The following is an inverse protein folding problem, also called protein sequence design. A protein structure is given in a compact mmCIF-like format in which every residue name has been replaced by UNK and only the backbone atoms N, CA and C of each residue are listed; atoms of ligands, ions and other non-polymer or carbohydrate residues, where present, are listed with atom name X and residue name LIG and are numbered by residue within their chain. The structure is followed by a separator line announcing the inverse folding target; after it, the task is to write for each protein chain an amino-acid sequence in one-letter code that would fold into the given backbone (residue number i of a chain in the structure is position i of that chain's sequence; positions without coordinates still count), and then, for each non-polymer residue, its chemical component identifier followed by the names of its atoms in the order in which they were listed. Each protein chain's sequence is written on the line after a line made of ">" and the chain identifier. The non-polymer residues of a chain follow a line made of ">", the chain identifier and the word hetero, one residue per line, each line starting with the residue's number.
data_IF_673984479083
#
_entry.id   IF_673984479083
#
_cell.length_a   1.000
_cell.length_b   1.000
_cell.length_c   1.000
_cell.angle_alpha   90.00
_cell.angle_beta   90.00
_cell.angle_gamma   90.00
#
_symmetry.space_group_name_H-M   'P 1'
#
loop_
_entity.id
_entity.type
_entity.pdbx_description
1 polymer ?
#
# COMPACT_ATOMS: atom_id res chain seq x y z
N UNK A 1 24.85 -70.25 -25.91
CA UNK A 1 23.89 -69.81 -27.17
C UNK A 1 23.84 -68.48 -26.04
N UNK A 2 24.35 -67.61 -27.57
CA UNK A 2 24.17 -66.16 -26.91
C UNK A 2 22.71 -65.42 -27.78
N UNK A 3 21.87 -64.50 -26.87
CA UNK A 3 21.29 -63.57 -27.34
C UNK A 3 21.53 -62.17 -27.60
N UNK A 4 22.12 -61.95 -28.83
CA UNK A 4 22.21 -60.75 -28.70
C UNK A 4 21.21 -59.65 -28.91
N UNK A 5 21.06 -58.81 -27.67
CA UNK A 5 20.24 -57.51 -27.45
C UNK A 5 20.59 -56.18 -28.13
N UNK A 6 19.72 -55.92 -29.28
CA UNK A 6 19.77 -54.66 -29.94
C UNK A 6 19.54 -53.39 -29.15
N UNK A 7 20.50 -52.85 -28.74
CA UNK A 7 19.59 -51.22 -28.19
C UNK A 7 19.33 -50.42 -29.60
N UNK A 8 18.17 -49.89 -29.41
CA UNK A 8 17.44 -48.68 -30.02
C UNK A 8 18.04 -47.50 -29.28
N UNK A 9 18.38 -46.58 -30.01
CA UNK A 9 18.51 -45.51 -29.62
C UNK A 9 17.69 -44.40 -30.26
N UNK A 10 16.29 -43.87 -29.17
CA UNK A 10 15.20 -43.13 -29.74
C UNK A 10 16.49 -41.50 -29.50
N UNK A 11 16.88 -40.97 -30.28
CA UNK A 11 17.20 -39.89 -30.46
C UNK A 11 15.98 -38.93 -30.62
N UNK A 12 15.94 -38.23 -29.09
CA UNK A 12 14.99 -36.65 -28.88
C UNK A 12 16.00 -35.42 -29.44
N UNK A 13 14.98 -35.61 -30.82
CA UNK A 13 15.08 -34.09 -31.50
C UNK A 13 14.76 -32.77 -30.86
N UNK A 14 15.55 -32.17 -29.92
CA UNK A 14 15.31 -30.98 -29.18
C UNK A 14 15.45 -29.59 -30.55
N UNK A 15 14.09 -29.88 -31.31
CA UNK A 15 13.72 -28.86 -31.96
C UNK A 15 13.03 -27.68 -31.54
N UNK A 16 13.73 -26.55 -31.37
CA UNK A 16 13.57 -24.96 -31.46
C UNK A 16 12.14 -24.78 -31.48
N UNK A 17 12.11 -24.41 -30.31
CA UNK A 17 10.56 -23.45 -29.79
C UNK A 17 11.00 -21.81 -29.91
N UNK A 18 9.72 -21.31 -30.93
CA UNK A 18 10.48 -20.05 -31.10
C UNK A 18 10.50 -19.17 -29.96
N UNK A 19 11.24 -18.41 -30.09
CA UNK A 19 10.63 -17.33 -28.34
C UNK A 19 9.56 -16.36 -28.81
N UNK A 20 8.87 -16.78 -27.40
CA UNK A 20 7.58 -15.92 -26.60
C UNK A 20 7.78 -14.58 -27.32
N UNK A 21 7.07 -13.87 -27.89
CA UNK A 21 6.65 -12.41 -28.36
C UNK A 21 6.97 -11.80 -26.76
N UNK A 22 7.90 -11.03 -26.72
CA UNK A 22 7.98 -10.19 -25.49
C UNK A 22 6.89 -9.08 -25.45
N UNK A 23 6.21 -9.57 -24.12
CA UNK A 23 4.94 -8.46 -24.13
C UNK A 23 5.35 -7.36 -23.72
N UNK A 24 5.58 -6.03 -24.78
CA UNK A 24 6.00 -5.24 -24.33
C UNK A 24 4.98 -4.51 -23.61
N UNK A 25 5.24 -4.15 -22.16
CA UNK A 25 4.18 -3.36 -21.24
C UNK A 25 3.62 -1.81 -21.97
N UNK A 26 2.37 -2.43 -21.92
CA UNK A 26 1.28 -1.06 -22.24
C UNK A 26 2.08 0.14 -21.85
N UNK A 27 2.46 1.11 -22.43
CA UNK A 27 3.06 2.11 -21.83
C UNK A 27 2.07 2.97 -21.07
N UNK A 28 2.46 2.76 -19.43
CA UNK A 28 1.32 4.10 -18.32
C UNK A 28 1.61 5.12 -19.21
N UNK A 29 0.46 5.42 -19.39
CA UNK A 29 0.46 6.89 -20.01
C UNK A 29 -0.23 8.09 -18.87
N UNK A 30 0.24 8.18 -17.94
CA UNK A 30 0.14 9.21 -17.06
C UNK A 30 -1.47 10.11 -17.42
N UNK A 31 -2.34 10.04 -16.43
CA UNK A 31 -3.64 11.03 -16.80
C UNK A 31 -3.78 12.41 -17.06
N UNK A 32 -3.67 12.93 -18.15
CA UNK A 32 -3.48 14.98 -18.66
C UNK A 32 -3.70 15.24 -16.84
N UNK A 33 -2.80 16.08 -16.45
CA UNK A 33 -2.60 17.04 -15.53
C UNK A 33 -4.15 18.09 -15.87
N UNK A 34 -5.04 18.17 -14.53
CA UNK A 34 -6.21 19.30 -14.64
C UNK A 34 -5.35 20.08 -13.36
N UNK A 35 -5.63 21.34 -14.28
CA UNK A 35 -5.05 22.49 -13.13
C UNK A 35 -6.28 22.40 -12.00
N UNK A 36 -5.42 22.61 -10.65
CA UNK A 36 -5.77 22.58 -9.53
C UNK A 36 -5.78 24.33 -8.92
N UNK A 37 -7.10 24.49 -8.94
CA UNK A 37 -7.82 25.78 -8.63
C UNK A 37 -7.57 27.07 -7.98
N UNK A 38 -6.76 26.39 -7.13
CA UNK A 38 -6.23 27.16 -6.15
C UNK A 38 -4.61 27.02 -5.79
N UNK A 39 -4.48 26.66 -6.31
CA UNK A 39 -2.35 26.78 -6.81
C UNK A 39 -1.57 26.19 -5.24
N UNK A 40 -2.21 25.42 -4.38
CA UNK A 40 -1.98 24.99 -3.34
C UNK A 40 -1.51 23.12 -3.66
N UNK A 41 -0.01 22.98 -2.98
CA UNK A 41 0.38 21.42 -3.56
C UNK A 41 -0.94 20.59 -2.66
N UNK A 42 -1.47 19.42 -3.26
CA UNK A 42 -2.10 18.24 -2.93
C UNK A 42 -1.03 17.50 -1.76
N UNK A 43 -2.30 17.29 -0.76
CA UNK A 43 -1.46 15.97 0.15
C UNK A 43 -1.82 14.80 -0.23
N UNK A 44 -1.16 13.67 -0.18
CA UNK A 44 -1.64 12.38 0.01
C UNK A 44 -0.97 11.65 0.76
N UNK A 45 -1.82 11.04 1.65
CA UNK A 45 -1.43 9.77 2.89
C UNK A 45 -2.09 9.08 2.84
N UNK A 46 -0.79 7.54 2.91
CA UNK A 46 -1.04 6.48 3.60
C UNK A 46 -2.06 6.66 5.14
N UNK A 47 -2.33 5.73 4.87
CA UNK A 47 -3.57 5.45 6.30
C UNK A 47 -2.42 4.62 7.68
N UNK A 48 -2.54 3.31 7.58
CA UNK A 48 -1.94 2.50 8.81
C UNK A 48 -0.40 2.95 8.95
N UNK A 49 -0.34 3.33 9.92
CA UNK A 49 1.33 3.66 10.22
C UNK A 49 1.59 4.60 9.92
N UNK A 50 0.79 5.27 8.94
CA UNK A 50 0.82 7.04 9.00
C UNK A 50 0.10 7.77 9.17
N UNK A 51 -1.05 7.50 9.24
CA UNK A 51 -2.23 8.72 10.17
C UNK A 51 -2.74 7.99 11.08
N UNK A 52 -3.24 6.92 11.35
CA UNK A 52 -3.13 5.90 12.14
C UNK A 52 -1.97 4.79 12.56
N UNK A 53 -2.28 4.65 14.16
CA UNK A 53 -1.34 3.33 14.84
C UNK A 53 -2.32 2.54 14.50
N UNK A 54 -2.55 1.67 13.96
CA UNK A 54 -3.31 0.25 13.76
C UNK A 54 -2.30 -1.26 13.58
N UNK A 55 -0.79 -0.98 13.60
CA UNK A 55 0.00 -2.05 13.48
C UNK A 55 -0.52 -3.04 14.97
N UNK A 56 -0.77 -2.64 15.89
CA UNK A 56 -1.05 -3.21 16.88
C UNK A 56 -2.55 -4.70 16.49
N UNK A 57 -3.46 -3.64 15.87
CA UNK A 57 -4.50 -4.33 15.67
C UNK A 57 -4.41 -5.54 14.43
N UNK A 58 -3.14 -5.08 13.25
CA UNK A 58 -2.93 -6.16 11.97
C UNK A 58 -2.09 -7.04 12.61
N UNK A 59 -1.25 -6.99 13.39
CA UNK A 59 -0.66 -7.86 13.80
C UNK A 59 -1.30 -9.16 14.74
N UNK A 60 -2.46 -8.21 15.82
CA UNK A 60 -3.27 -9.39 16.39
C UNK A 60 -4.14 -9.86 15.32
N UNK A 61 -4.72 -9.63 14.86
CA UNK A 61 -5.75 -9.79 13.50
C UNK A 61 -4.89 -11.23 13.09
N UNK A 62 -3.55 -10.98 12.51
CA UNK A 62 -2.94 -11.68 11.94
C UNK A 62 -3.09 -13.15 13.14
N UNK A 63 -2.34 -13.27 14.07
CA UNK A 63 -2.46 -14.08 15.44
C UNK A 63 -3.58 -14.71 15.20
N UNK A 64 -4.26 -14.00 15.48
CA UNK A 64 -6.18 -14.41 15.61
C UNK A 64 -6.90 -15.54 13.89
N UNK A 65 -6.66 -15.09 12.90
CA UNK A 65 -6.28 -15.70 11.37
C UNK A 65 -5.36 -17.03 11.45
N UNK A 66 -4.52 -17.03 11.98
CA UNK A 66 -3.53 -18.25 11.87
C UNK A 66 -3.42 -18.93 13.43
N UNK A 67 -4.13 -18.87 14.35
CA UNK A 67 -4.19 -19.74 15.68
C UNK A 67 -3.93 -20.71 16.16
N UNK A 68 -4.74 -21.84 14.49
CA UNK A 68 -4.90 -23.16 14.56
C UNK A 68 -3.45 -23.70 13.98
N UNK A 69 -2.95 -22.84 13.37
CA UNK A 69 -1.72 -23.17 12.45
C UNK A 69 -0.09 -23.11 12.27
N UNK A 70 0.15 -24.16 11.88
CA UNK A 70 1.70 -24.49 12.95
C UNK A 70 2.32 -23.30 11.64
N UNK A 71 2.23 -23.48 9.81
CA UNK A 71 2.68 -22.70 9.25
C UNK A 71 1.53 -21.28 9.46
N UNK A 72 2.45 -20.29 9.79
CA UNK A 72 1.97 -19.12 10.01
C UNK A 72 3.09 -17.93 10.05
N UNK A 73 3.11 -17.15 9.27
CA UNK A 73 4.40 -15.48 9.49
C UNK A 73 4.25 -15.25 11.40
N UNK A 74 5.77 -15.36 11.45
CA UNK A 74 6.32 -14.12 12.13
C UNK A 74 5.72 -12.97 12.12
N UNK A 75 5.74 -12.06 12.90
CA UNK A 75 5.41 -10.99 13.22
C UNK A 75 6.26 -10.06 12.20
N UNK A 76 7.81 -10.39 12.06
CA UNK A 76 8.38 -9.71 11.69
C UNK A 76 8.42 -9.46 9.98
N UNK A 77 7.85 -10.46 9.61
CA UNK A 77 7.79 -11.42 8.08
C UNK A 77 5.97 -10.57 7.86
N UNK A 78 5.24 -10.13 8.67
CA UNK A 78 3.97 -9.78 8.58
C UNK A 78 3.92 -8.22 8.50
N UNK A 79 4.65 -7.98 9.51
CA UNK A 79 4.63 -6.37 9.57
C UNK A 79 5.42 -5.96 8.55
N UNK A 80 6.26 -6.71 7.43
CA UNK A 80 7.36 -6.15 6.88
C UNK A 80 6.56 -6.11 5.34
N UNK A 81 5.36 -6.94 5.17
CA UNK A 81 4.47 -6.89 4.10
C UNK A 81 3.36 -5.77 4.16
N UNK A 82 3.29 -4.86 5.43
CA UNK A 82 2.37 -3.97 5.35
C UNK A 82 2.44 -3.11 4.74
N UNK A 83 1.38 -2.12 4.03
CA UNK A 83 1.11 -1.83 2.73
C UNK A 83 1.03 -2.17 1.67
N UNK A 84 0.67 -3.58 1.70
CA UNK A 84 0.40 -4.31 0.18
C UNK A 84 -1.13 -4.60 0.73
N UNK A 85 -1.42 -5.51 -0.79
CA UNK A 85 -2.85 -6.24 -0.34
C UNK A 85 -2.98 -6.96 0.94
N UNK A 86 -4.27 -7.36 1.46
CA UNK A 86 -4.19 -8.82 2.47
C UNK A 86 -4.23 -9.88 1.72
N UNK A 87 -4.76 -10.09 0.86
CA UNK A 87 -4.86 -11.43 -0.12
C UNK A 87 -3.64 -11.65 -0.43
N UNK A 88 -2.42 -10.66 -1.45
CA UNK A 88 -1.51 -11.25 -1.38
C UNK A 88 -0.49 -11.65 -0.31
N UNK A 89 -0.67 -10.79 1.41
CA UNK A 89 -0.13 -11.53 2.51
C UNK A 89 -0.13 -12.72 2.94
N UNK A 90 -1.59 -12.89 2.96
CA UNK A 90 -2.38 -14.20 2.77
C UNK A 90 -1.85 -15.46 2.21
N UNK A 91 -1.52 -15.44 1.56
CA UNK A 91 -1.25 -16.48 0.02
C UNK A 91 -0.13 -16.92 -0.14
N UNK A 92 1.28 -16.32 0.91
CA UNK A 92 2.14 -17.05 1.40
C UNK A 92 1.87 -18.06 2.15
N UNK A 93 1.02 -18.12 2.96
CA UNK A 93 0.82 -19.16 4.09
C UNK A 93 -0.21 -19.91 4.04
N UNK A 94 -1.12 -19.70 2.83
CA UNK A 94 -2.15 -20.21 2.50
C UNK A 94 -1.72 -21.47 1.71
N UNK A 95 -2.85 -22.42 1.78
CA UNK A 95 -2.50 -24.14 0.81
C UNK A 95 -3.75 -23.53 -0.25
N UNK A 96 -4.54 -23.18 -0.38
CA UNK A 96 -5.55 -22.80 -1.30
C UNK A 96 -6.01 -21.40 -1.73
N UNK A 97 -6.81 -20.93 -2.82
CA UNK A 97 -7.48 -19.81 -2.61
C UNK A 97 -8.68 -20.07 -1.73
N UNK A 98 -9.40 -20.90 -1.84
CA UNK A 98 -10.48 -21.17 -0.32
C UNK A 98 -10.00 -21.05 1.38
N UNK A 99 -8.47 -21.36 1.07
CA UNK A 99 -7.62 -20.82 2.50
C UNK A 99 -7.80 -19.53 2.46
N UNK A 100 -7.16 -18.82 1.77
CA UNK A 100 -7.44 -17.00 1.55
C UNK A 100 -8.18 -16.36 2.41
N UNK A 101 -9.58 -17.58 1.46
CA UNK A 101 -10.74 -16.50 1.62
C UNK A 101 -11.12 -17.17 3.14
N UNK A 102 -10.91 -18.33 3.74
CA UNK A 102 -11.15 -18.50 5.45
C UNK A 102 -10.11 -17.70 6.45
N UNK A 103 -8.85 -17.39 5.61
CA UNK A 103 -8.24 -16.56 6.73
C UNK A 103 -8.00 -15.23 6.88
N UNK A 104 -8.59 -14.48 5.49
CA UNK A 104 -9.19 -13.09 4.99
C UNK A 104 -10.90 -13.05 6.15
N UNK A 105 -11.48 -14.43 6.64
CA UNK A 105 -12.48 -14.15 6.99
C UNK A 105 -12.28 -13.89 8.46
N UNK A 106 -12.03 -14.66 8.96
CA UNK A 106 -10.90 -14.52 10.36
C UNK A 106 -10.41 -13.19 10.80
N UNK A 107 -9.29 -13.35 9.98
CA UNK A 107 -8.50 -11.70 9.89
C UNK A 107 -9.83 -10.27 10.14
N UNK A 108 -10.42 -10.28 9.24
CA UNK A 108 -11.70 -9.06 9.58
C UNK A 108 -12.33 -9.03 10.25
N UNK A 109 -12.95 -10.41 10.49
CA UNK A 109 -13.94 -10.78 12.06
C UNK A 109 -13.00 -10.16 12.92
N UNK A 110 -11.71 -10.38 13.26
CA UNK A 110 -10.73 -9.92 14.36
C UNK A 110 -11.06 -8.09 14.21
N UNK A 111 -10.47 -7.51 13.49
CA UNK A 111 -10.66 -6.13 13.05
C UNK A 111 -11.51 -5.52 13.21
N UNK A 112 -12.94 -5.95 12.75
CA UNK A 112 -14.16 -5.54 13.02
C UNK A 112 -14.41 -5.06 14.57
N UNK A 113 -13.81 -6.57 15.05
CA UNK A 113 -14.43 -6.60 16.54
C UNK A 113 -13.34 -5.64 17.55
N UNK A 114 -12.47 -5.30 16.70
CA UNK A 114 -11.61 -4.68 17.89
C UNK A 114 -11.04 -3.12 17.38
N UNK A 115 -11.67 -3.09 16.62
CA UNK A 115 -10.70 -1.82 15.47
C UNK A 115 -10.61 -0.57 16.67
N UNK A 116 -12.00 -0.21 17.27
CA UNK A 116 -11.60 1.01 17.96
C UNK A 116 -11.40 1.04 19.15
N UNK A 117 -10.89 0.21 19.94
CA UNK A 117 -10.04 -0.29 21.08
C UNK A 117 -8.57 -0.27 20.58
N UNK A 118 -8.10 -0.71 19.81
CA UNK A 118 -6.63 -0.68 19.03
C UNK A 118 -6.38 -0.22 17.84
N UNK A 119 -7.19 0.60 17.83
CA UNK A 119 -6.32 1.83 16.72
C UNK A 119 -7.01 3.55 17.26
N UNK A 120 -5.61 4.19 17.08
CA UNK A 120 -5.04 5.65 17.41
C UNK A 120 -4.75 6.42 16.22
N UNK A 121 -5.24 7.86 16.61
CA UNK A 121 -3.91 8.74 15.62
C UNK A 121 -3.17 8.89 16.08
N UNK A 122 -1.83 8.80 15.16
CA UNK A 122 -0.75 9.13 15.42
C UNK A 122 -0.50 10.57 16.33
N UNK A 123 0.57 11.29 17.09
CA UNK A 123 0.41 12.51 17.75
C UNK A 123 0.67 13.45 16.72
N UNK A 124 0.29 14.88 16.63
CA UNK A 124 -0.03 15.72 15.64
C UNK A 124 -0.53 15.86 14.57
N UNK A 125 -1.18 13.82 14.40
CA UNK A 125 -2.41 13.85 12.94
C UNK A 125 -3.36 15.05 13.02
N UNK A 126 -4.21 14.81 13.67
CA UNK A 126 -5.26 15.51 13.91
C UNK A 126 -5.09 17.11 13.61
N UNK A 127 -4.20 17.58 14.40
CA UNK A 127 -3.69 18.67 13.92
C UNK A 127 -3.32 19.37 12.60
N UNK A 128 -2.34 18.61 12.23
CA UNK A 128 -1.95 18.75 11.10
C UNK A 128 -2.64 18.64 10.01
N UNK A 129 -3.69 17.37 9.79
CA UNK A 129 -4.54 17.25 8.97
C UNK A 129 -5.22 18.55 9.04
N UNK A 130 -5.81 19.07 9.88
CA UNK A 130 -6.89 20.06 10.28
C UNK A 130 -5.96 21.59 9.16
N UNK A 131 -4.99 21.37 10.03
CA UNK A 131 -4.09 22.85 9.70
C UNK A 131 -3.42 23.17 8.02
N UNK A 132 -3.56 21.44 7.24
CA UNK A 132 -3.89 21.75 5.42
C UNK A 132 -4.75 21.72 5.74
N UNK A 133 -5.83 21.25 5.69
CA UNK A 133 -6.97 21.52 5.17
C UNK A 133 -7.67 22.76 5.09
N UNK A 134 -7.07 23.45 6.29
CA UNK A 134 -7.77 25.22 6.42
C UNK A 134 -6.75 26.16 5.90
N UNK A 135 -5.99 25.53 5.24
CA UNK A 135 -4.50 25.95 4.25
C UNK A 135 -5.08 26.16 3.07
N UNK A 136 -6.32 25.41 2.66
CA UNK A 136 -6.46 25.20 1.37
C UNK A 136 -6.10 24.07 0.65
N UNK A 137 -5.09 23.05 1.25
CA UNK A 137 -4.10 22.00 0.16
C UNK A 137 -5.74 20.85 0.01
N UNK A 138 -5.79 20.21 -1.42
CA UNK A 138 -6.41 19.18 -1.10
C UNK A 138 -5.62 17.84 -0.62
N UNK A 139 -6.44 17.38 0.07
CA UNK A 139 -5.77 16.00 0.96
C UNK A 139 -6.76 15.08 0.21
N UNK A 140 -6.08 13.88 0.02
CA UNK A 140 -6.42 12.21 -0.09
C UNK A 140 -5.83 11.62 0.79
N UNK A 141 -5.98 10.39 0.75
CA UNK A 141 -5.82 9.04 1.43
C UNK A 141 -5.73 8.12 0.44
N UNK A 142 -4.82 7.58 0.14
CA UNK A 142 -4.31 6.28 -1.03
C UNK A 142 -4.10 5.21 0.07
N UNK A 143 -4.61 4.11 0.16
CA UNK A 143 -4.35 3.10 1.37
C UNK A 143 -4.55 1.36 0.41
N UNK A 144 -3.95 0.38 1.18
CA UNK A 144 -4.24 -0.80 1.01
C UNK A 144 -5.30 -1.18 1.39
N UNK A 145 -5.92 -0.67 2.49
CA UNK A 145 -6.72 -0.97 3.44
C UNK A 145 -8.23 -0.61 2.28
N UNK A 146 -9.40 -1.38 2.51
CA UNK A 146 -10.85 -1.21 1.66
C UNK A 146 -11.22 0.12 1.89
N UNK A 147 -11.98 0.98 1.05
CA UNK A 147 -12.52 2.23 1.38
C UNK A 147 -13.14 1.91 2.46
N UNK A 148 -14.17 1.64 2.65
CA UNK A 148 -15.30 1.51 3.70
C UNK A 148 -14.14 1.24 5.00
N UNK A 149 -13.53 0.54 4.99
CA UNK A 149 -12.57 0.60 6.16
C UNK A 149 -11.56 1.46 6.54
N UNK A 150 -11.43 2.24 5.65
CA UNK A 150 -10.38 3.23 5.22
C UNK A 150 -11.28 4.51 6.40
N UNK A 151 -12.39 4.72 5.43
CA UNK A 151 -13.55 5.81 6.23
C UNK A 151 -13.68 5.46 7.80
N UNK A 152 -14.04 4.02 8.29
CA UNK A 152 -14.33 3.85 9.49
C UNK A 152 -13.45 4.20 10.01
N UNK A 153 -12.02 4.31 9.94
CA UNK A 153 -10.91 4.87 10.63
C UNK A 153 -10.26 6.27 10.95
N UNK A 154 -11.04 7.20 9.49
CA UNK A 154 -10.96 8.29 9.77
C UNK A 154 -12.13 9.13 10.79
N UNK A 155 -12.72 8.44 10.65
CA UNK A 155 -14.30 8.77 11.08
C UNK A 155 -13.87 8.52 12.36
N UNK A 156 -13.39 7.53 13.26
CA UNK A 156 -13.14 7.08 13.95
C UNK A 156 -12.33 8.55 15.07
N UNK A 157 -11.00 9.03 14.21
CA UNK A 157 -10.25 9.84 14.87
C UNK A 157 -10.38 11.12 14.45
N UNK A 158 -11.72 11.32 13.79
CA UNK A 158 -12.49 13.05 13.89
C UNK A 158 -12.15 13.76 12.14
N UNK A 159 -11.24 13.17 11.17
CA UNK A 159 -10.98 13.70 10.25
C UNK A 159 -11.29 13.33 8.90
N UNK A 160 -12.10 12.62 8.98
CA UNK A 160 -12.78 11.87 7.10
C UNK A 160 -13.47 13.42 6.57
N UNK A 161 -14.18 13.97 7.30
CA UNK A 161 -14.36 15.33 6.55
C UNK A 161 -13.00 16.11 5.62
N UNK A 162 -12.05 15.94 6.37
CA UNK A 162 -11.18 16.84 6.13
C UNK A 162 -10.29 16.31 4.22
N UNK A 163 -11.02 15.35 4.23
CA UNK A 163 -10.27 14.27 2.73
C UNK A 163 -11.05 14.85 1.16
N UNK A 164 -11.03 15.50 0.18
CA UNK A 164 -11.79 15.45 -0.75
C UNK A 164 -11.57 13.89 -1.27
N UNK A 165 -10.90 12.99 -1.24
CA UNK A 165 -10.80 11.41 -1.42
C UNK A 165 -10.15 10.48 -0.81
N UNK A 166 -10.55 9.27 -1.05
CA UNK A 166 -9.97 8.16 0.03
C UNK A 166 -9.82 7.24 -0.87
N UNK A 167 -8.45 6.52 -1.01
CA UNK A 167 -8.72 5.83 -2.74
C UNK A 167 -8.42 4.70 -1.78
N UNK A 168 -9.37 3.51 -1.68
CA UNK A 168 -9.06 2.07 -0.84
C UNK A 168 -8.40 0.91 -2.10
N UNK A 169 -8.29 -0.05 -1.27
CA UNK A 169 -7.89 -1.14 -2.66
C UNK A 169 -8.78 -1.49 -3.42
N UNK A 170 -9.76 -1.28 -3.45
CA UNK A 170 -11.26 -1.75 -4.19
C UNK A 170 -11.25 -0.34 -5.30
N UNK A 171 -10.57 0.87 -5.02
CA UNK A 171 -10.58 1.77 -6.16
C UNK A 171 -10.15 1.57 -7.05
N UNK A 172 -9.02 0.92 -7.36
CA UNK A 172 -8.15 0.77 -8.20
C UNK A 172 -8.07 -0.77 -8.44
N UNK A 173 -7.31 -1.39 -10.01
CA UNK A 173 -6.91 -2.86 -10.30
C UNK A 173 -6.04 -3.53 -9.84
N UNK A 174 -4.94 -1.98 -9.77
CA UNK A 174 -3.45 -2.17 -9.39
C UNK A 174 -3.25 -1.54 -8.08
N UNK A 175 -2.81 -2.03 -7.96
CA UNK A 175 -1.93 -1.28 -5.96
C UNK A 175 -0.63 -0.99 -5.90
N UNK A 176 -0.36 -0.26 -4.68
CA UNK A 176 1.25 0.50 -4.26
C UNK A 176 2.11 -1.40 -4.35
N UNK A 177 3.15 -1.27 -4.81
CA UNK A 177 4.24 0.19 -5.16
C UNK A 177 3.57 0.43 -6.36
N UNK A 178 2.38 0.27 -7.31
CA UNK A 178 2.36 0.90 -8.55
C UNK A 178 1.75 1.77 -8.40
N UNK A 179 2.08 2.92 -9.44
CA UNK A 179 1.45 4.39 -9.47
C UNK A 179 0.00 4.78 -9.42
N UNK A 180 -0.89 4.33 -9.89
CA UNK A 180 -2.34 4.21 -10.42
C UNK A 180 -3.26 4.22 -8.89
N UNK A 181 -2.87 3.99 -7.76
CA UNK A 181 -3.64 4.35 -6.75
C UNK A 181 -3.46 6.20 -6.48
N UNK A 182 -2.17 6.27 -6.44
CA UNK A 182 -1.49 7.79 -6.12
C UNK A 182 -2.06 8.94 -7.75
N UNK A 183 -2.25 7.96 -8.70
CA UNK A 183 -3.06 8.89 -10.16
C UNK A 183 -4.06 8.80 -10.06
N UNK A 184 -5.20 7.72 -9.27
CA UNK A 184 -6.04 8.03 -9.34
C UNK A 184 -6.65 9.16 -8.44
N UNK A 185 -6.01 9.21 -6.64
CA UNK A 185 -6.05 10.29 -5.65
C UNK A 185 -6.31 11.60 -6.60
N UNK A 186 -4.78 11.29 -6.93
CA UNK A 186 -4.69 13.16 -7.96
C UNK A 186 -5.92 13.56 -9.07
N UNK A 187 -6.24 12.23 -9.81
CA UNK A 187 -7.60 12.69 -10.46
C UNK A 187 -8.77 13.43 -10.26
N UNK A 188 -9.26 12.71 -8.64
CA UNK A 188 -10.38 13.08 -7.86
C UNK A 188 -10.19 14.74 -7.36
N UNK A 189 -8.93 14.63 -7.18
CA UNK A 189 -8.22 16.03 -6.29
C UNK A 189 -8.39 17.08 -7.54
N UNK A 190 -8.16 16.81 -9.11
CA UNK A 190 -7.84 17.40 -9.92
C UNK A 190 -6.44 18.21 -9.73
N UNK A 191 -5.24 17.41 -9.17
CA UNK A 191 -4.25 18.93 -8.64
C UNK A 191 -3.47 17.47 -9.85
N UNK A 192 -2.33 18.56 -10.14
CA UNK A 192 -0.80 17.97 -10.95
C UNK A 192 -0.03 17.23 -10.41
N UNK A 193 0.62 16.31 -10.62
CA UNK A 193 1.52 15.07 -9.82
C UNK A 193 2.88 15.91 -9.48
N UNK A 194 3.13 17.47 -10.26
CA UNK A 194 4.44 18.30 -10.15
C UNK A 194 4.29 18.71 -8.80
N UNK A 195 3.05 19.36 -8.43
CA UNK A 195 2.61 19.89 -6.93
C UNK A 195 1.61 19.05 -6.39
N UNK A 196 2.57 17.60 -5.76
CA UNK A 196 1.58 16.99 -5.34
C UNK A 196 2.87 16.12 -4.22
N UNK A 197 2.34 15.98 -3.51
CA UNK A 197 3.21 15.07 -1.92
C UNK A 197 2.49 13.75 -1.65
N UNK A 198 3.18 12.71 -1.27
CA UNK A 198 3.01 11.10 -0.89
C UNK A 198 3.45 11.08 0.19
N UNK A 199 2.89 11.37 1.50
CA UNK A 199 3.34 10.83 2.77
C UNK A 199 3.36 9.50 3.42
N UNK A 200 4.27 8.68 3.49
CA UNK A 200 3.93 7.41 3.91
C UNK A 200 5.52 6.48 4.42
N UNK A 201 4.63 5.65 5.30
CA UNK A 201 6.13 5.01 6.35
C UNK A 201 6.40 3.59 5.46
N UNK A 202 6.04 3.49 4.30
CA UNK A 202 6.35 1.99 3.76
C UNK A 202 7.33 2.46 2.34
N UNK A 203 7.80 1.05 1.93
CA UNK A 203 8.74 1.39 0.59
C UNK A 203 7.48 1.21 -0.31
N UNK A 204 6.42 0.66 -0.09
CA UNK A 204 5.47 0.55 -0.96
C UNK A 204 4.81 1.93 -1.34
N UNK A 205 4.98 2.95 -0.41
CA UNK A 205 4.41 4.07 -0.95
C UNK A 205 5.24 4.92 -1.13
N UNK A 206 6.57 4.68 -1.10
CA UNK A 206 7.70 5.73 -1.50
C UNK A 206 7.42 5.39 -2.91
N UNK A 207 8.02 3.99 -3.64
CA UNK A 207 7.68 3.25 -4.93
C UNK A 207 6.29 3.78 -5.51
N UNK A 208 5.11 3.81 -5.00
CA UNK A 208 4.05 4.60 -5.75
C UNK A 208 4.48 5.53 -5.96
N UNK A 209 4.63 6.80 -5.05
CA UNK A 209 4.90 7.94 -5.14
C UNK A 209 5.81 8.22 -5.97
N UNK A 210 7.23 7.94 -5.80
CA UNK A 210 8.03 8.04 -7.20
C UNK A 210 7.32 7.61 -8.49
N UNK A 211 6.93 6.45 -8.86
CA UNK A 211 6.51 6.13 -9.92
C UNK A 211 5.41 6.88 -10.61
N UNK A 212 4.99 7.32 -9.29
CA UNK A 212 3.42 8.07 -9.95
C UNK A 212 3.97 9.84 -10.50
N UNK A 213 5.42 10.38 -10.27
CA UNK A 213 6.43 11.12 -10.05
C UNK A 213 5.46 12.23 -9.27
N UNK A 214 5.51 11.76 -8.11
CA UNK A 214 5.14 12.72 -7.35
C UNK A 214 6.19 12.99 -6.09
N UNK A 215 6.31 14.23 -5.03
CA UNK A 215 7.27 14.10 -4.14
C UNK A 215 6.90 13.48 -3.07
N UNK A 216 7.60 12.71 -2.51
CA UNK A 216 7.74 11.33 -1.59
C UNK A 216 7.93 11.62 -0.59
N UNK A 217 7.25 11.60 0.72
CA UNK A 217 7.67 12.15 2.40
C UNK A 217 7.54 10.66 3.05
N UNK A 218 9.03 10.52 3.42
CA UNK A 218 9.24 8.97 4.47
C UNK A 218 8.85 9.28 5.94
N UNK A 219 7.63 8.96 6.13
CA UNK A 219 7.34 8.97 7.72
C UNK A 219 7.93 8.09 8.75
N UNK A 220 9.28 8.90 9.57
CA UNK A 220 9.75 7.86 10.75
C UNK A 220 9.11 7.32 11.82
N UNK A 221 7.92 7.39 11.90
CA UNK A 221 7.22 7.26 13.24
C UNK A 221 6.24 5.81 12.81
N UNK A 222 6.51 5.56 11.55
CA UNK A 222 5.98 4.39 11.05
C UNK A 222 6.89 3.09 11.60
N UNK A 223 6.36 1.57 11.13
CA UNK A 223 6.92 0.48 11.48
C UNK A 223 8.14 0.06 10.42
N UNK A 224 8.69 0.87 9.65
CA UNK A 224 9.72 0.70 8.94
C UNK A 224 10.78 1.65 9.14
N UNK A 225 12.09 0.84 9.37
CA UNK A 225 13.18 1.87 9.95
C UNK A 225 13.66 2.54 8.79
N UNK A 226 14.21 3.76 9.16
CA UNK A 226 14.75 4.48 8.30
C UNK A 226 15.93 3.71 7.24
N UNK A 227 16.94 2.68 7.51
CA UNK A 227 17.46 1.98 6.28
C UNK A 227 16.70 1.21 5.19
N UNK A 228 15.39 0.72 5.58
CA UNK A 228 14.76 0.23 4.61
C UNK A 228 13.79 1.32 3.75
N UNK A 229 13.09 2.67 4.40
CA UNK A 229 12.53 3.66 3.78
C UNK A 229 13.84 3.75 2.49
N UNK A 230 14.99 4.21 2.90
CA UNK A 230 16.03 4.50 2.45
C UNK A 230 16.64 4.29 0.91
N UNK A 231 15.92 2.20 1.01
CA UNK A 231 16.40 1.73 -0.52
C UNK A 231 15.35 2.11 -1.66
N UNK A 232 13.94 3.10 -1.24
CA UNK A 232 12.86 3.33 -2.03
C UNK A 232 13.12 4.79 -2.27
N UNK A 233 14.29 5.36 -1.53
CA UNK A 233 14.54 7.17 -2.46
C UNK A 233 13.76 8.02 -2.38
N UNK A 234 13.38 8.29 -0.88
CA UNK A 234 12.18 9.03 -0.66
C UNK A 234 12.69 10.85 -0.65
N UNK A 235 11.83 11.46 -1.63
CA UNK A 235 12.65 12.94 -1.80
C UNK A 235 12.80 13.85 -0.42
N UNK A 236 11.96 13.32 0.48
CA UNK A 236 11.86 13.98 1.71
C UNK A 236 11.33 13.05 3.03
N UNK A 237 12.33 13.59 4.39
CA UNK A 237 11.95 12.69 5.67
C UNK A 237 10.89 13.61 6.66
N UNK A 238 10.34 12.94 7.37
CA UNK A 238 9.83 13.91 8.01
C UNK A 238 9.86 12.87 9.76
N UNK A 239 10.16 13.03 11.09
CA UNK A 239 10.52 12.52 11.95
C UNK A 239 9.35 12.66 12.79
N UNK A 240 7.82 13.44 12.33
CA UNK A 240 7.33 13.89 12.84
C UNK A 240 5.96 14.91 11.52
N UNK A 241 4.77 13.68 12.04
CA UNK A 241 3.93 14.38 10.93
C UNK A 241 3.88 15.68 10.90
N UNK A 242 4.00 16.73 11.64
CA UNK A 242 3.97 18.18 11.84
C UNK A 242 4.57 18.87 10.84
N UNK A 243 5.61 18.54 10.88
CA UNK A 243 6.88 18.49 9.71
C UNK A 243 6.23 18.44 8.48
N UNK A 244 4.98 17.82 8.15
CA UNK A 244 4.75 18.01 6.40
C UNK A 244 4.12 19.29 6.04
N UNK A 245 4.06 20.18 7.07
CA UNK A 245 3.44 21.27 6.96
C UNK A 245 4.38 22.31 6.11
N UNK A 246 5.76 22.07 6.77
CA UNK A 246 6.93 23.11 6.48
C UNK A 246 7.23 22.77 5.38
N UNK A 247 6.89 21.46 4.62
CA UNK A 247 7.23 20.56 3.45
C UNK A 247 6.15 21.20 2.19
N UNK A 248 5.57 21.17 2.65
CA UNK A 248 4.24 21.36 1.78
C UNK A 248 4.12 23.31 1.17
N UNK A 249 4.69 24.18 1.67
CA UNK A 249 4.42 25.75 1.39
C UNK A 249 4.68 25.84 -0.20
#
# INVERSE_FOLDING_TARGET
>A
MERTGVRVALGLDCSCQPPLPSQTKPDLVPPASKNNSNGKPAVLFDLDGTLIDSIGLINAAMEYAFDTRELRPSVAEWVAAIGTPLDGMLRRWATSDEDVIGLRARYREFQLAHHDAMTTAYPNTVETVVALHEAGHPLAVVTSKLEAGARRSLAYIGIEDRFQAVVGLDATTRHKPLPEPVWHALDLLGSPREHAFFVGDSTHDMHAGNAAGVKTVAALWGPYSRAELETSQPTYWAADISEVRALVV
#
